data_IF_450165033014
#
_entry.id   IF_450165033014
#
_cell.length_a   1.000
_cell.length_b   1.000
_cell.length_c   1.000
_cell.angle_alpha   90.00
_cell.angle_beta   90.00
_cell.angle_gamma   90.00
#
_symmetry.space_group_name_H-M   'P 1'
#
loop_
_entity.id
_entity.type
_entity.pdbx_description
1 polymer ?
#
# COMPACT_ATOMS: atom_id res chain seq x y z
N UNK A 1 42.83 33.88 -80.91
CA UNK A 1 41.73 33.66 -80.66
C UNK A 1 41.32 32.13 -79.91
N UNK A 2 41.83 31.92 -78.79
CA UNK A 2 41.77 31.28 -77.76
C UNK A 2 40.27 30.16 -77.86
N UNK A 3 40.52 28.80 -77.49
CA UNK A 3 39.81 28.44 -75.97
C UNK A 3 39.76 26.66 -76.35
N UNK A 4 40.97 26.27 -75.27
CA UNK A 4 40.70 26.11 -73.86
C UNK A 4 39.89 24.77 -73.72
N UNK A 5 40.97 23.76 -73.24
CA UNK A 5 40.90 22.60 -72.76
C UNK A 5 40.16 22.75 -71.19
N UNK A 6 39.04 21.77 -70.96
CA UNK A 6 38.66 21.81 -69.81
C UNK A 6 38.69 20.43 -69.31
N UNK A 7 39.68 20.09 -68.54
CA UNK A 7 40.17 19.39 -67.58
C UNK A 7 39.23 19.02 -66.45
N UNK A 8 38.26 18.13 -66.10
CA UNK A 8 37.52 17.99 -64.98
C UNK A 8 38.38 17.28 -63.95
N UNK A 9 38.64 17.69 -62.85
CA UNK A 9 39.40 17.35 -61.86
C UNK A 9 38.39 17.04 -61.01
N UNK A 10 38.25 15.85 -60.64
CA UNK A 10 37.11 15.19 -59.97
C UNK A 10 37.92 15.23 -58.06
N UNK A 11 37.27 16.69 -57.92
CA UNK A 11 37.67 16.60 -56.44
C UNK A 11 36.94 15.74 -55.60
N UNK A 12 37.81 14.53 -55.01
CA UNK A 12 37.12 13.63 -54.05
C UNK A 12 37.20 14.03 -52.68
N UNK A 13 35.64 14.11 -52.27
CA UNK A 13 35.43 14.71 -51.12
C UNK A 13 35.93 14.46 -49.60
N UNK A 14 36.29 14.90 -48.55
CA UNK A 14 37.22 14.46 -47.66
C UNK A 14 35.64 13.47 -46.59
N UNK A 15 35.92 12.00 -46.40
CA UNK A 15 35.36 11.00 -46.41
C UNK A 15 35.11 11.84 -44.58
N UNK A 16 33.49 12.35 -44.44
CA UNK A 16 33.24 12.78 -42.61
C UNK A 16 33.39 12.02 -41.98
N UNK A 17 34.36 11.86 -41.05
CA UNK A 17 34.05 10.79 -39.59
C UNK A 17 33.29 10.34 -39.50
N UNK A 18 32.22 9.45 -39.71
CA UNK A 18 31.30 9.06 -39.16
C UNK A 18 31.70 8.17 -37.95
N UNK A 19 31.83 9.07 -36.66
CA UNK A 19 31.98 8.43 -35.30
C UNK A 19 31.35 7.12 -35.28
N UNK A 20 31.55 6.11 -34.97
CA UNK A 20 30.58 5.04 -35.07
C UNK A 20 30.53 4.70 -33.29
N UNK A 21 29.26 5.65 -32.85
CA UNK A 21 29.03 5.34 -31.68
C UNK A 21 29.70 4.14 -30.96
N UNK A 22 30.52 3.23 -30.44
CA UNK A 22 30.49 2.43 -29.76
C UNK A 22 29.50 1.21 -29.43
N UNK A 23 28.73 0.82 -29.83
CA UNK A 23 27.17 0.43 -29.28
C UNK A 23 27.65 -0.77 -27.93
N UNK A 24 28.79 -1.08 -27.55
CA UNK A 24 28.77 -1.13 -26.04
C UNK A 24 28.88 -0.39 -25.04
N UNK A 25 29.10 0.67 -25.51
CA UNK A 25 29.23 2.19 -24.60
C UNK A 25 27.05 2.83 -24.60
N UNK A 26 26.88 2.30 -25.70
CA UNK A 26 25.31 2.54 -25.41
C UNK A 26 24.46 1.44 -24.74
N UNK A 27 24.85 0.42 -24.49
CA UNK A 27 24.12 -0.40 -23.94
C UNK A 27 24.57 -0.44 -22.30
N UNK A 28 25.97 -0.08 -22.10
CA UNK A 28 25.65 0.02 -20.67
C UNK A 28 25.55 1.23 -20.28
N UNK A 29 24.83 2.14 -20.75
CA UNK A 29 24.69 3.30 -20.62
C UNK A 29 22.67 3.14 -20.27
N UNK A 30 22.40 2.22 -21.13
CA UNK A 30 21.06 2.10 -21.17
C UNK A 30 20.55 1.00 -19.69
N UNK A 31 21.88 0.26 -20.17
CA UNK A 31 21.40 -0.57 -18.47
C UNK A 31 21.63 0.08 -17.37
N UNK A 32 22.72 1.43 -17.22
CA UNK A 32 22.34 2.06 -15.76
C UNK A 32 21.33 2.98 -15.83
N UNK A 33 21.08 3.31 -16.77
CA UNK A 33 19.48 4.00 -17.03
C UNK A 33 18.49 3.36 -16.17
N UNK A 34 18.42 1.98 -16.69
CA UNK A 34 17.55 0.91 -16.46
C UNK A 34 17.34 1.14 -14.82
N UNK A 35 18.94 0.83 -14.16
CA UNK A 35 19.28 0.46 -13.09
C UNK A 35 18.97 1.37 -11.82
N UNK A 36 19.47 2.81 -12.31
CA UNK A 36 18.77 3.69 -11.67
C UNK A 36 17.25 4.03 -11.60
N UNK A 37 16.58 3.65 -12.79
CA UNK A 37 15.32 3.97 -12.89
C UNK A 37 14.23 2.98 -11.69
N UNK A 38 14.67 1.81 -11.54
CA UNK A 38 14.87 0.48 -10.71
C UNK A 38 14.98 0.96 -8.90
N UNK A 39 16.35 1.59 -9.11
CA UNK A 39 16.62 2.23 -7.86
C UNK A 39 15.49 3.45 -7.40
N UNK A 40 15.79 4.34 -7.84
CA UNK A 40 14.34 5.17 -8.33
C UNK A 40 13.32 5.06 -7.84
N UNK A 41 12.33 3.73 -8.13
CA UNK A 41 11.14 3.08 -8.21
C UNK A 41 11.04 2.51 -6.59
N UNK A 42 12.40 1.86 -6.26
CA UNK A 42 12.48 1.24 -4.69
C UNK A 42 13.12 2.16 -4.06
N UNK A 43 13.52 3.13 -4.22
CA UNK A 43 13.37 4.17 -3.00
C UNK A 43 11.90 4.79 -2.73
N UNK A 44 11.44 5.50 -3.72
CA UNK A 44 9.98 6.07 -3.38
C UNK A 44 8.95 4.84 -3.29
N UNK A 45 8.92 3.82 -3.54
CA UNK A 45 8.11 2.73 -2.65
C UNK A 45 8.15 3.03 -1.40
N UNK A 46 10.23 2.84 -0.70
CA UNK A 46 9.64 2.52 0.63
C UNK A 46 9.35 4.24 1.30
N UNK A 47 9.40 4.88 0.72
CA UNK A 47 9.05 6.58 1.45
C UNK A 47 7.65 6.51 1.32
N UNK A 48 7.13 5.85 0.28
CA UNK A 48 5.53 6.27 0.07
C UNK A 48 4.90 5.33 1.24
N UNK A 49 5.32 3.75 1.39
CA UNK A 49 5.01 2.91 2.63
C UNK A 49 5.25 3.47 4.09
N UNK A 50 6.27 4.25 4.35
CA UNK A 50 6.56 5.10 5.63
C UNK A 50 5.69 5.98 5.55
N UNK A 51 5.43 7.00 4.56
CA UNK A 51 3.90 7.54 5.03
C UNK A 51 2.37 7.44 5.04
N UNK A 52 2.23 6.04 4.55
CA UNK A 52 1.46 4.90 4.71
C UNK A 52 0.70 4.56 6.53
N UNK A 53 2.08 4.27 6.41
CA UNK A 53 2.61 4.10 7.97
C UNK A 53 2.23 4.98 9.29
N UNK A 54 2.68 6.09 8.85
CA UNK A 54 2.35 7.40 9.62
C UNK A 54 0.58 7.57 9.54
N UNK A 55 0.01 7.29 8.43
CA UNK A 55 -1.04 7.79 8.45
C UNK A 55 -2.21 6.89 8.82
N UNK A 56 -1.50 5.36 9.05
CA UNK A 56 -2.41 4.09 9.81
C UNK A 56 -2.00 4.91 11.38
N UNK A 57 -0.66 4.88 11.53
CA UNK A 57 -0.50 5.61 13.11
C UNK A 57 -1.71 6.84 13.46
N UNK A 58 -1.79 7.37 12.83
CA UNK A 58 -2.74 8.85 13.03
C UNK A 58 -4.07 8.46 13.30
N UNK A 59 -4.32 7.69 12.31
CA UNK A 59 -5.94 6.99 12.06
C UNK A 59 -6.53 5.85 13.02
N UNK A 60 -5.30 5.60 14.25
CA UNK A 60 -5.52 4.75 14.95
C UNK A 60 -4.57 5.58 16.50
N UNK A 61 -4.61 6.89 16.22
CA UNK A 61 -4.74 7.65 17.50
C UNK A 61 -6.15 7.61 18.54
N UNK A 62 -5.56 8.03 19.52
CA UNK A 62 -7.08 7.75 20.39
C UNK A 62 -8.22 6.84 19.65
N UNK A 63 -8.05 5.32 19.80
CA UNK A 63 -8.85 4.59 19.47
C UNK A 63 -9.89 3.96 20.14
N UNK A 64 -9.02 4.24 21.58
CA UNK A 64 -10.03 3.53 22.93
C UNK A 64 -11.52 4.55 22.97
N UNK A 65 -11.09 5.99 22.64
CA UNK A 65 -12.34 6.77 23.07
C UNK A 65 -13.37 6.93 21.29
N UNK A 66 -12.50 6.49 20.18
CA UNK A 66 -13.02 5.89 18.81
C UNK A 66 -13.78 5.32 19.37
N UNK A 67 -13.35 3.79 19.61
CA UNK A 67 -14.28 2.89 20.37
C UNK A 67 -15.54 3.43 21.12
N UNK A 68 -15.33 3.98 22.11
CA UNK A 68 -16.49 4.21 23.07
C UNK A 68 -17.39 5.15 22.01
N UNK A 69 -17.18 5.75 21.03
CA UNK A 69 -17.85 6.25 20.43
C UNK A 69 -18.50 5.91 19.12
N UNK A 70 -17.89 4.51 19.44
CA UNK A 70 -19.27 3.51 18.15
C UNK A 70 -20.44 2.93 19.13
N UNK A 71 -20.91 3.38 18.57
CA UNK A 71 -22.36 2.69 19.36
C UNK A 71 -22.76 0.69 19.70
N UNK A 72 -21.93 0.03 18.70
CA UNK A 72 -21.52 -1.23 18.48
C UNK A 72 -20.52 -1.66 19.53
N UNK A 73 -19.44 -0.98 19.41
CA UNK A 73 -18.63 -1.25 20.31
C UNK A 73 -18.22 -0.94 21.08
N UNK A 74 -18.59 0.35 21.99
CA UNK A 74 -19.27 0.34 22.99
C UNK A 74 -20.41 -0.30 23.85
N UNK A 75 -21.34 -0.95 23.23
CA UNK A 75 -22.78 -1.94 23.64
C UNK A 75 -21.18 -3.18 23.90
N UNK A 76 -20.40 -3.63 23.49
CA UNK A 76 -20.01 -4.90 24.05
C UNK A 76 -18.63 -4.31 24.73
N UNK A 77 -18.16 -2.94 24.89
CA UNK A 77 -17.38 -2.70 25.71
C UNK A 77 -17.97 -2.58 27.19
N UNK A 78 -19.23 -2.23 27.68
CA UNK A 78 -19.59 -2.15 28.52
C UNK A 78 -20.30 -3.40 29.01
N UNK A 79 -20.99 -4.29 28.31
CA UNK A 79 -21.46 -5.58 28.77
C UNK A 79 -20.25 -6.28 28.67
N UNK A 80 -18.90 -6.11 28.27
CA UNK A 80 -17.86 -7.32 29.07
C UNK A 80 -17.74 -6.65 30.24
N UNK A 81 -17.69 -5.02 30.79
CA UNK A 81 -17.26 -4.58 32.14
C UNK A 81 -18.45 -5.05 32.71
N UNK A 82 -19.95 -4.20 32.85
CA UNK A 82 -20.69 -4.44 33.76
C UNK A 82 -21.57 -5.59 33.65
N UNK A 83 -21.64 -6.34 32.65
CA UNK A 83 -22.44 -7.51 32.38
C UNK A 83 -23.77 -7.41 32.72
N UNK A 84 -24.72 -6.14 32.01
CA UNK A 84 -26.05 -5.94 32.68
C UNK A 84 -26.95 -7.02 31.94
N UNK A 85 -26.83 -7.69 31.02
CA UNK A 85 -27.94 -8.44 29.67
C UNK A 85 -27.62 -9.39 30.04
N UNK A 86 -27.07 -10.09 31.08
CA UNK A 86 -25.84 -11.38 30.87
C UNK A 86 -25.36 -12.15 29.71
N UNK A 87 -24.71 -11.43 29.01
CA UNK A 87 -24.17 -11.96 28.07
C UNK A 87 -22.54 -11.89 27.64
N UNK A 88 -22.49 -11.21 29.17
CA UNK A 88 -20.41 -11.35 28.88
C UNK A 88 -20.02 -12.10 29.16
N UNK A 89 -20.19 -14.06 29.48
CA UNK A 89 -19.84 -14.67 29.35
C UNK A 89 -19.63 -15.35 27.92
N UNK A 90 -20.52 -15.04 27.07
CA UNK A 90 -20.73 -15.63 25.88
C UNK A 90 -19.75 -14.82 24.79
N UNK A 91 -19.81 -13.25 25.03
CA UNK A 91 -18.84 -12.30 24.68
C UNK A 91 -17.45 -12.59 24.72
N UNK A 92 -17.04 -12.68 26.41
CA UNK A 92 -15.63 -13.53 26.64
C UNK A 92 -14.88 -14.49 25.22
N UNK A 93 -15.99 -14.98 24.71
CA UNK A 93 -15.38 -16.37 24.04
C UNK A 93 -14.65 -15.27 22.73
N UNK A 94 -14.76 -14.03 22.47
CA UNK A 94 -14.59 -14.03 20.64
C UNK A 94 -14.47 -12.52 21.19
N UNK A 95 -14.30 -11.72 22.53
CA UNK A 95 -13.91 -10.72 23.02
C UNK A 95 -13.04 -10.23 23.74
N UNK A 96 -11.86 -9.29 24.06
CA UNK A 96 -11.39 -8.88 25.38
C UNK A 96 -11.25 -7.91 25.60
N UNK A 97 -11.25 -6.74 26.52
CA UNK A 97 -10.51 -5.85 26.70
C UNK A 97 -9.22 -6.00 27.33
N UNK A 98 -8.27 -5.18 26.65
CA UNK A 98 -6.79 -5.18 26.94
C UNK A 98 -6.28 -3.29 26.50
N UNK A 99 -5.52 -2.76 27.80
CA UNK A 99 -4.61 -1.25 27.55
C UNK A 99 -6.08 -0.50 27.32
N UNK A 100 -7.18 -0.66 27.80
CA UNK A 100 -8.28 0.03 27.31
C UNK A 100 -8.82 -0.43 25.78
N UNK A 101 -8.32 -1.02 25.49
CA UNK A 101 -9.00 -1.25 23.75
C UNK A 101 -9.85 -2.78 23.66
N UNK A 102 -10.88 -3.03 23.02
CA UNK A 102 -11.43 -4.11 22.42
C UNK A 102 -10.57 -4.93 21.36
N UNK A 103 -11.05 -6.19 21.53
CA UNK A 103 -10.33 -7.16 20.79
C UNK A 103 -10.92 -8.17 20.52
N UNK A 104 -11.37 -8.28 19.31
CA UNK A 104 -11.74 -9.78 18.90
C UNK A 104 -10.75 -10.78 18.49
N UNK A 105 -11.55 -11.92 19.16
CA UNK A 105 -10.38 -13.63 18.76
C UNK A 105 -10.57 -13.56 17.31
N UNK A 106 -9.56 -14.35 16.28
CA UNK A 106 -9.83 -14.60 14.93
C UNK A 106 -10.76 -16.06 15.14
N UNK A 107 -10.29 -16.57 14.23
CA UNK A 107 -11.27 -17.91 14.33
C UNK A 107 -10.81 -18.84 15.50
N UNK A 108 -11.94 -19.68 15.79
CA UNK A 108 -11.89 -21.11 16.73
C UNK A 108 -10.55 -21.45 17.48
N UNK A 109 -10.04 -21.92 16.07
CA UNK A 109 -9.05 -22.73 15.85
C UNK A 109 -7.93 -21.49 16.47
N UNK A 110 -7.80 -20.62 15.97
CA UNK A 110 -6.51 -19.64 16.19
C UNK A 110 -6.70 -18.45 16.82
N UNK A 111 -5.15 -18.60 18.06
CA UNK A 111 -5.18 -17.89 19.10
C UNK A 111 -4.54 -16.49 19.13
N UNK A 112 -4.78 -16.00 17.79
CA UNK A 112 -4.52 -14.35 17.56
C UNK A 112 -5.92 -13.55 17.81
N UNK A 113 -5.13 -12.17 18.41
CA UNK A 113 -6.50 -11.20 19.12
C UNK A 113 -6.32 -10.09 18.07
N UNK A 114 -7.55 -9.76 17.14
CA UNK A 114 -7.40 -8.30 16.50
C UNK A 114 -7.93 -7.06 16.78
N UNK A 115 -7.50 -5.78 16.64
CA UNK A 115 -8.23 -5.04 17.02
C UNK A 115 -9.37 -4.54 16.42
N UNK A 116 -10.46 -3.97 17.43
CA UNK A 116 -11.84 -3.52 16.87
C UNK A 116 -12.00 -2.34 16.31
N UNK A 117 -12.12 -1.85 14.72
CA UNK A 117 -11.75 -0.95 14.27
C UNK A 117 -13.26 -0.07 13.88
N UNK A 118 -13.78 1.01 15.06
CA UNK A 118 -14.33 1.52 14.51
C UNK A 118 -14.86 1.68 13.47
N UNK A 119 -16.58 2.28 12.99
CA UNK A 119 -16.85 2.42 12.26
C UNK A 119 -16.61 3.25 11.11
N UNK A 120 -16.61 4.23 11.70
CA UNK A 120 -16.11 5.69 11.14
C UNK A 120 -15.18 5.58 10.80
N UNK A 121 -13.96 5.12 11.01
CA UNK A 121 -12.73 5.03 10.66
C UNK A 121 -12.56 4.12 9.52
N UNK A 122 -12.92 2.62 8.76
CA UNK A 122 -13.18 1.62 8.58
C UNK A 122 -12.42 1.72 7.15
N UNK A 123 -13.15 2.84 6.13
CA UNK A 123 -12.93 2.81 5.17
C UNK A 123 -11.47 3.55 5.01
N UNK A 124 -11.12 4.45 5.35
CA UNK A 124 -9.77 5.29 5.73
C UNK A 124 -8.25 4.05 5.83
N UNK A 125 -8.95 2.96 6.91
CA UNK A 125 -7.98 1.88 7.44
C UNK A 125 -7.89 0.73 5.86
N UNK A 126 -8.88 0.32 5.42
CA UNK A 126 -8.63 -0.21 4.16
C UNK A 126 -7.98 0.56 3.12
N UNK A 127 -8.54 1.90 2.66
CA UNK A 127 -7.71 2.92 1.84
C UNK A 127 -6.12 2.58 2.03
N UNK A 128 -5.57 3.13 3.66
CA UNK A 128 -4.04 2.89 3.64
C UNK A 128 -3.62 1.56 3.44
N UNK A 129 -4.79 0.42 3.66
CA UNK A 129 -4.16 -0.62 3.12
C UNK A 129 -3.34 -1.03 1.82
N UNK A 130 -4.38 -0.91 1.36
CA UNK A 130 -4.73 -0.78 -0.04
C UNK A 130 -3.57 0.18 -1.10
N UNK A 131 -3.21 1.52 -0.13
CA UNK A 131 -1.92 1.61 -0.34
C UNK A 131 -0.75 1.27 -0.34
N UNK A 132 -0.38 0.55 1.05
CA UNK A 132 0.80 -0.01 1.24
C UNK A 132 0.89 -0.81 0.64
N UNK A 133 0.11 -1.94 0.23
CA UNK A 133 0.15 -3.38 -0.50
C UNK A 133 0.76 -3.14 -1.86
N UNK A 134 0.11 -1.61 -2.76
CA UNK A 134 0.13 -1.75 -3.93
C UNK A 134 -0.36 -1.92 -4.66
N UNK A 135 -1.65 -1.99 -4.12
CA UNK A 135 -3.30 -2.58 -5.36
C UNK A 135 -3.00 -4.22 -5.32
N UNK A 136 -2.60 -4.71 -4.35
CA UNK A 136 -2.58 -6.10 -5.03
C UNK A 136 -4.22 -6.35 -4.31
N UNK A 137 -4.11 -7.97 -5.27
CA UNK A 137 -5.42 -8.48 -5.11
C UNK A 137 -6.46 -8.28 -4.05
N UNK A 138 -7.82 -8.10 -4.17
CA UNK A 138 -8.78 -8.34 -2.81
C UNK A 138 -8.51 -9.37 -1.92
N UNK A 139 -8.45 -10.63 -2.31
CA UNK A 139 -7.90 -11.48 -0.94
C UNK A 139 -6.54 -11.27 -0.28
N UNK A 140 -5.18 -10.52 -0.92
CA UNK A 140 -4.46 -10.56 0.16
C UNK A 140 -4.65 -8.92 0.58
N UNK A 141 -4.90 -8.51 0.30
CA UNK A 141 -5.35 -7.20 1.37
C UNK A 141 -6.57 -7.47 2.57
N UNK A 142 -7.46 -8.17 2.26
CA UNK A 142 -8.15 -8.92 3.05
C UNK A 142 -7.74 -9.87 4.03
N UNK A 143 -6.60 -10.61 3.95
CA UNK A 143 -6.02 -10.90 4.50
C UNK A 143 -5.06 -10.56 5.63
N UNK A 144 -4.30 -9.34 4.75
CA UNK A 144 -3.49 -8.66 5.80
C UNK A 144 -3.84 -7.49 6.50
N UNK A 145 -5.02 -7.40 6.45
CA UNK A 145 -6.07 -6.40 7.49
C UNK A 145 -6.47 -6.88 8.14
N UNK A 146 -6.59 -8.41 7.82
CA UNK A 146 -7.59 -9.46 9.05
C UNK A 146 -6.32 -9.47 9.82
N UNK A 147 -5.29 -9.80 9.77
CA UNK A 147 -4.14 -10.22 10.53
C UNK A 147 -3.85 -9.09 11.75
N UNK A 148 -4.50 -7.97 11.60
CA UNK A 148 -4.50 -6.82 12.52
C UNK A 148 -5.64 -6.59 12.87
N UNK A 149 -6.36 -6.60 12.15
CA UNK A 149 -7.94 -5.83 12.22
C UNK A 149 -8.98 -6.44 11.77
N UNK A 150 -9.82 -6.31 13.14
CA UNK A 150 -11.33 -6.59 12.58
C UNK A 150 -12.20 -5.47 12.27
N UNK A 151 -12.71 -5.70 11.26
CA UNK A 151 -13.45 -4.73 10.46
C UNK A 151 -14.61 -5.77 10.02
N UNK A 152 -16.01 -5.25 10.14
CA UNK A 152 -17.43 -5.88 10.17
C UNK A 152 -17.87 -5.91 8.48
N UNK A 153 -18.00 -7.00 8.02
CA UNK A 153 -18.23 -6.98 6.68
C UNK A 153 -16.85 -6.53 5.75
N UNK A 154 -15.73 -6.98 5.76
CA UNK A 154 -14.49 -6.66 4.93
C UNK A 154 -15.09 -6.97 3.75
N UNK A 155 -14.69 -8.12 3.41
CA UNK A 155 -15.21 -8.50 2.08
C UNK A 155 -15.78 -7.85 1.00
N UNK A 156 -16.85 -7.31 1.53
CA UNK A 156 -17.95 -6.48 0.86
C UNK A 156 -17.93 -5.15 0.43
N UNK A 157 -16.87 -4.73 1.70
CA UNK A 157 -16.56 -3.34 1.79
C UNK A 157 -15.40 -3.24 0.55
N UNK A 158 -14.50 -3.92 0.70
CA UNK A 158 -13.16 -4.34 -0.28
C UNK A 158 -13.91 -3.90 -1.84
N UNK A 159 -14.44 -4.91 -1.95
CA UNK A 159 -15.47 -4.97 -3.79
C UNK A 159 -15.76 -3.01 -4.04
N UNK A 160 -16.42 -2.83 -3.12
CA UNK A 160 -16.77 -0.85 -3.41
C UNK A 160 -15.42 -0.11 -3.47
N UNK A 161 -14.34 -0.04 -3.33
CA UNK A 161 -13.39 0.82 -2.94
C UNK A 161 -12.58 0.70 -4.35
N UNK A 162 -12.90 -0.28 -5.09
CA UNK A 162 -12.38 -0.68 -6.70
C UNK A 162 -12.92 0.01 -7.89
N UNK A 163 -14.32 0.51 -7.87
CA UNK A 163 -15.26 1.44 -8.45
C UNK A 163 -15.49 3.22 -8.28
N UNK A 164 -14.10 3.19 -7.07
CA UNK A 164 -14.41 4.54 -7.20
C UNK A 164 -12.86 5.29 -7.38
#
# INVERSE_FOLDING_TARGET
MENIQDSQEIMEAPEAPTQKMDMSMLLKVMQSIQTGQEEMKAGQRVVKRKEEEKKLKELMRNLEDKQKEDKHLNWIIKELEEDKMNKGEELKKNFRIQGGLLFRRGSRSEDWWTICVPSKIEKEVIKVYHEMLGHFGTQKIVSSIKENCYITNLGKKLQFTKRS
#
